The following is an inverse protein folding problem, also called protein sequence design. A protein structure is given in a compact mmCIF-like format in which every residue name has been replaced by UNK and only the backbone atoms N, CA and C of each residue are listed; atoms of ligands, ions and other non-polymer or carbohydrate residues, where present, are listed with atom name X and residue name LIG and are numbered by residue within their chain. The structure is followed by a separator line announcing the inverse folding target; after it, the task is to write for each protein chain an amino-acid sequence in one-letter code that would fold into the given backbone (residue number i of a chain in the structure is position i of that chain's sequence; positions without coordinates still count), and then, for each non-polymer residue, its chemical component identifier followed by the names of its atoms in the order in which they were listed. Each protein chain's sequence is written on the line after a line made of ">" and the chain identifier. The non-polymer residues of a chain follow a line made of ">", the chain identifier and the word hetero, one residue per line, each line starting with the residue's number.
data_IF_898036345084
#
_entry.id   IF_898036345084
#
_cell.length_a   1.000
_cell.length_b   1.000
_cell.length_c   1.000
_cell.angle_alpha   90.00
_cell.angle_beta   90.00
_cell.angle_gamma   90.00
#
_symmetry.space_group_name_H-M   'P 1'
#
loop_
_entity.id
_entity.type
_entity.pdbx_description
1 polymer ?
#
# COMPACT_ATOMS: atom_id res chain seq x y z
N UNK A 1 10.90 -16.51 2.51
CA UNK A 1 10.03 -16.27 2.07
C UNK A 1 9.32 -18.37 2.08
N UNK A 2 10.33 -18.94 0.74
CA UNK A 2 10.07 -20.68 0.45
C UNK A 2 10.77 -20.98 1.52
N UNK A 3 11.77 -20.48 1.76
CA UNK A 3 12.06 -21.67 3.40
C UNK A 3 11.77 -21.42 4.09
N UNK A 4 10.52 -20.57 4.49
CA UNK A 4 9.89 -21.08 5.73
C UNK A 4 8.68 -21.87 5.57
N UNK A 5 7.89 -21.92 4.19
CA UNK A 5 6.86 -22.66 4.26
C UNK A 5 7.81 -24.00 3.50
N UNK A 6 9.18 -24.51 3.18
CA UNK A 6 9.48 -25.70 3.61
C UNK A 6 9.71 -25.79 5.00
N UNK A 7 10.01 -25.22 5.61
CA UNK A 7 10.48 -25.90 7.27
C UNK A 7 8.97 -26.05 7.67
N UNK A 8 8.15 -25.17 7.70
CA UNK A 8 6.76 -25.71 7.96
C UNK A 8 6.00 -27.20 7.34
N UNK A 9 6.45 -27.18 6.46
CA UNK A 9 6.17 -28.39 5.27
C UNK A 9 7.00 -29.60 6.56
N UNK A 10 8.16 -29.42 6.70
CA UNK A 10 8.92 -30.69 7.36
C UNK A 10 8.36 -30.81 8.75
N UNK A 11 7.81 -29.83 9.92
CA UNK A 11 7.85 -29.45 10.86
C UNK A 11 5.86 -29.81 11.13
N UNK A 12 4.87 -29.78 9.85
CA UNK A 12 3.43 -30.25 9.85
C UNK A 12 3.09 -30.84 8.95
N UNK A 13 3.47 -32.04 7.91
CA UNK A 13 3.14 -32.63 6.76
C UNK A 13 2.04 -33.00 6.32
N UNK A 14 0.97 -33.06 7.50
CA UNK A 14 -0.31 -33.58 7.39
C UNK A 14 -1.13 -32.23 7.19
N UNK A 15 -0.73 -30.95 7.29
CA UNK A 15 -1.30 -29.86 7.06
C UNK A 15 -0.87 -28.77 6.05
N UNK A 16 0.33 -29.36 5.47
CA UNK A 16 0.45 -28.54 4.15
C UNK A 16 1.13 -29.56 2.83
N UNK A 17 0.72 -29.65 1.31
CA UNK A 17 1.06 -30.40 0.89
C UNK A 17 2.28 -29.70 -0.36
N UNK A 18 3.03 -29.91 -0.82
CA UNK A 18 4.26 -29.56 -2.01
C UNK A 18 3.11 -28.41 -3.17
N UNK A 19 2.07 -29.01 -3.26
CA UNK A 19 1.29 -28.24 -4.28
C UNK A 19 0.77 -27.17 -3.63
N UNK A 20 0.45 -27.07 -2.14
CA UNK A 20 -0.50 -26.19 -1.82
C UNK A 20 0.74 -24.97 -1.49
N UNK A 21 2.13 -25.47 -1.37
CA UNK A 21 3.37 -24.63 -1.20
C UNK A 21 3.49 -23.57 -2.45
N UNK A 22 3.25 -24.35 -3.54
CA UNK A 22 3.60 -23.77 -5.16
C UNK A 22 2.64 -22.83 -5.50
N UNK A 23 0.96 -23.16 -5.06
CA UNK A 23 0.21 -22.31 -4.94
C UNK A 23 0.00 -21.04 -3.67
N UNK A 24 0.82 -21.10 -2.98
CA UNK A 24 1.15 -20.44 -2.02
C UNK A 24 2.06 -19.11 -2.57
N UNK A 25 3.33 -19.58 -2.96
CA UNK A 25 3.94 -18.92 -3.72
C UNK A 25 3.75 -18.38 -4.85
N UNK A 26 2.87 -18.97 -6.26
CA UNK A 26 2.57 -18.51 -7.09
C UNK A 26 1.94 -16.88 -6.54
N UNK A 27 0.43 -17.34 -5.54
CA UNK A 27 -0.26 -16.15 -5.15
C UNK A 27 0.79 -14.99 -4.43
N UNK A 28 1.79 -15.25 -3.94
CA UNK A 28 2.70 -14.27 -3.31
C UNK A 28 3.31 -13.29 -4.28
N UNK A 29 4.39 -14.26 -5.57
CA UNK A 29 4.66 -13.51 -6.66
C UNK A 29 3.82 -12.77 -7.16
N UNK A 30 2.33 -13.42 -8.16
CA UNK A 30 1.48 -12.46 -8.88
C UNK A 30 1.14 -11.13 -7.91
N UNK A 31 0.30 -10.98 -6.24
CA UNK A 31 -0.21 -10.26 -6.13
C UNK A 31 1.23 -9.04 -5.19
N UNK A 32 2.25 -9.86 -5.36
CA UNK A 32 3.15 -9.07 -4.59
C UNK A 32 4.06 -8.04 -6.23
N UNK A 33 3.77 -7.85 -6.80
CA UNK A 33 4.56 -8.02 -8.21
C UNK A 33 3.83 -7.14 -9.26
N UNK A 34 2.34 -7.33 -9.20
CA UNK A 34 1.87 -6.53 -9.98
C UNK A 34 1.23 -5.28 -9.68
N UNK A 35 0.64 -5.37 -8.18
CA UNK A 35 0.51 -4.44 -7.18
C UNK A 35 1.62 -3.40 -6.97
N UNK A 36 2.68 -3.71 -6.66
CA UNK A 36 3.76 -2.86 -6.65
C UNK A 36 4.13 -2.18 -7.88
N UNK A 37 4.96 -3.08 -8.85
CA UNK A 37 4.86 -2.15 -10.13
C UNK A 37 3.81 -0.85 -10.67
N UNK A 38 2.85 -1.28 -10.85
CA UNK A 38 1.74 -0.22 -10.65
C UNK A 38 1.78 0.94 -10.23
N UNK A 39 2.32 0.63 -8.59
CA UNK A 39 2.09 1.77 -7.37
C UNK A 39 3.64 2.26 -7.64
N UNK A 40 4.84 1.77 -8.11
CA UNK A 40 5.46 2.21 -8.64
C UNK A 40 5.68 2.82 -9.49
N UNK A 41 5.37 3.12 -10.72
CA UNK A 41 4.79 3.62 -12.03
C UNK A 41 4.32 4.71 -12.29
N UNK A 42 2.87 4.66 -10.89
CA UNK A 42 1.64 5.40 -11.26
C UNK A 42 2.68 6.73 -10.42
N UNK A 43 3.93 6.33 -9.27
CA UNK A 43 4.16 7.59 -8.48
C UNK A 43 5.02 8.10 -9.21
N UNK A 44 5.90 7.20 -9.84
CA UNK A 44 7.15 7.88 -10.79
C UNK A 44 6.84 8.82 -11.90
N UNK A 45 5.47 8.56 -12.23
CA UNK A 45 4.76 9.55 -13.30
C UNK A 45 4.24 11.03 -12.08
N UNK A 46 3.91 10.79 -11.11
CA UNK A 46 3.40 11.99 -10.47
C UNK A 46 4.55 12.83 -10.04
N UNK A 47 5.87 12.05 -9.66
CA UNK A 47 7.04 13.30 -9.85
C UNK A 47 7.43 13.23 -11.15
N UNK A 48 7.48 13.09 -12.20
CA UNK A 48 7.67 13.41 -13.37
C UNK A 48 7.00 14.53 -13.67
N UNK A 49 5.37 15.03 -13.52
CA UNK A 49 4.55 15.55 -13.33
C UNK A 49 4.38 16.89 -12.28
N UNK A 50 5.32 16.78 -11.55
CA UNK A 50 4.98 17.32 -10.27
C UNK A 50 6.71 17.72 -9.58
N UNK A 51 7.64 18.92 -10.42
CA UNK A 51 8.78 18.64 -10.42
C UNK A 51 9.13 19.82 -8.67
N UNK A 52 8.30 20.47 -8.04
CA UNK A 52 8.36 21.07 -6.79
C UNK A 52 8.71 19.88 -5.79
N UNK A 53 7.41 18.65 -6.14
CA UNK A 53 7.07 17.76 -5.38
C UNK A 53 8.52 16.71 -5.37
N UNK A 54 8.83 16.34 -6.56
CA UNK A 54 10.43 15.74 -6.81
C UNK A 54 12.05 16.28 -6.01
N UNK A 55 11.75 17.46 -6.38
CA UNK A 55 12.74 18.22 -5.86
C UNK A 55 12.69 18.18 -4.10
N UNK A 56 12.02 18.36 -3.43
CA UNK A 56 11.44 18.17 -2.21
C UNK A 56 12.11 16.96 -1.77
N UNK A 57 11.42 15.54 -2.73
CA UNK A 57 12.03 13.99 -2.09
C UNK A 57 13.19 14.06 -2.38
N UNK A 58 13.83 14.58 -3.50
CA UNK A 58 15.15 14.47 -3.28
C UNK A 58 16.38 15.31 -2.55
N UNK A 59 15.36 16.66 -1.78
CA UNK A 59 16.54 17.12 -0.84
C UNK A 59 16.59 16.10 0.44
N UNK A 60 15.11 15.43 0.59
CA UNK A 60 14.87 14.56 1.63
C UNK A 60 15.82 13.50 1.75
N UNK A 61 16.26 12.60 0.92
CA UNK A 61 17.08 11.85 0.20
C UNK A 61 18.61 12.09 0.38
N UNK A 62 19.08 13.23 0.05
CA UNK A 62 20.21 14.01 0.17
C UNK A 62 20.46 14.16 1.40
N UNK A 63 19.50 14.59 2.34
CA UNK A 63 19.78 15.01 3.63
C UNK A 63 20.39 13.63 4.34
N UNK A 64 19.71 12.56 4.07
CA UNK A 64 20.01 11.53 4.77
C UNK A 64 21.14 10.77 4.62
N UNK A 65 21.58 10.57 3.41
CA UNK A 65 22.67 9.96 2.57
C UNK A 65 23.79 10.63 2.37
N UNK A 66 23.74 12.47 2.37
CA UNK A 66 24.52 13.10 1.84
C UNK A 66 25.26 12.65 0.83
N UNK A 67 26.96 12.63 0.51
CA UNK A 67 27.72 12.05 -0.50
C UNK A 67 28.17 10.61 -0.12
N UNK A 68 27.26 9.69 0.97
CA UNK A 68 27.62 8.31 1.12
C UNK A 68 26.88 7.03 0.25
N UNK A 69 28.05 6.54 -0.25
CA UNK A 69 27.78 4.87 -0.87
C UNK A 69 27.21 4.07 -0.02
N UNK A 70 26.84 3.85 1.25
CA UNK A 70 26.32 2.56 1.88
C UNK A 70 25.33 2.51 1.65
N UNK A 71 24.83 1.05 1.89
CA UNK A 71 24.15 0.51 1.68
C UNK A 71 22.77 1.34 2.45
N UNK A 72 21.38 0.76 2.08
CA UNK A 72 20.26 1.59 2.71
C UNK A 72 20.16 1.00 3.69
N UNK A 73 19.72 1.43 5.10
CA UNK A 73 19.19 0.90 6.14
C UNK A 73 17.33 0.95 6.93
N UNK A 74 16.92 0.16 7.37
CA UNK A 74 16.16 0.60 8.07
C UNK A 74 15.86 2.19 8.60
N UNK A 75 16.39 2.47 9.39
CA UNK A 75 16.18 3.69 9.80
C UNK A 75 16.56 4.68 9.02
N UNK A 76 17.24 4.78 7.93
CA UNK A 76 16.92 5.50 6.73
C UNK A 76 15.49 5.33 5.95
N UNK A 77 14.66 4.45 5.99
CA UNK A 77 13.41 3.94 5.50
C UNK A 77 12.69 4.68 6.19
N UNK A 78 12.63 4.48 7.90
CA UNK A 78 11.93 5.24 8.22
C UNK A 78 11.92 6.66 8.80
N UNK A 79 12.94 7.18 8.30
CA UNK A 79 13.57 8.55 8.25
C UNK A 79 12.86 9.75 6.58
N UNK A 80 12.48 8.41 5.78
CA UNK A 80 11.93 9.27 4.45
C UNK A 80 10.61 9.24 4.61
N UNK A 81 10.14 10.13 5.84
CA UNK A 81 8.58 10.89 5.53
C UNK A 81 7.96 11.53 4.74
N UNK A 82 8.94 12.26 3.92
CA UNK A 82 8.15 12.72 2.74
C UNK A 82 8.04 11.82 1.42
N UNK A 83 8.77 10.94 0.93
CA UNK A 83 8.82 9.95 0.25
C UNK A 83 7.74 8.85 -0.11
N UNK A 84 7.62 8.73 1.93
CA UNK A 84 6.60 8.09 2.33
C UNK A 84 5.13 8.68 2.21
N UNK A 85 4.66 9.73 2.23
CA UNK A 85 3.79 10.54 2.14
C UNK A 85 3.37 10.65 0.96
N UNK A 86 3.90 10.63 -0.16
CA UNK A 86 4.00 10.58 -1.55
C UNK A 86 3.37 9.38 -1.94
N UNK A 87 4.36 7.81 -1.42
CA UNK A 87 3.55 6.83 -1.58
C UNK A 87 2.32 6.95 -1.17
N UNK A 88 1.69 7.44 -0.01
CA UNK A 88 0.57 7.14 0.58
C UNK A 88 -0.66 8.01 -0.48
N UNK A 89 -0.31 9.23 -0.91
CA UNK A 89 -0.94 9.92 -1.64
C UNK A 89 -0.82 9.23 -2.91
N UNK A 90 0.05 8.67 -3.85
CA UNK A 90 -0.30 7.74 -4.66
C UNK A 90 -1.07 7.14 -4.62
N UNK A 91 -1.59 6.03 -3.50
CA UNK A 91 -1.99 5.10 -3.35
C UNK A 91 -3.68 5.03 -2.95
N UNK A 92 -4.11 6.70 -2.47
CA UNK A 92 -5.08 7.67 -2.11
C UNK A 92 -5.85 7.58 -3.54
N UNK A 93 -4.89 8.49 -4.91
CA UNK A 93 -5.58 8.49 -5.80
C UNK A 93 -5.66 6.94 -6.68
N UNK A 94 -4.89 6.64 -6.92
CA UNK A 94 -4.55 5.03 -7.66
C UNK A 94 -4.28 3.99 -6.97
N UNK A 95 -4.97 3.53 -6.17
CA UNK A 95 -5.34 2.36 -5.45
C UNK A 95 -4.81 1.13 -6.26
N UNK A 96 -4.13 0.49 -6.48
CA UNK A 96 -3.79 -0.92 -7.56
C UNK A 96 -4.82 -1.17 -7.41
N UNK A 97 -5.66 -1.60 -6.44
CA UNK A 97 -6.52 -2.88 -5.83
C UNK A 97 -8.14 -1.58 -5.74
N UNK A 98 -8.73 -1.02 -6.88
CA UNK A 98 -9.92 0.37 -6.94
C UNK A 98 -11.15 -0.30 -5.86
N UNK A 99 -11.52 -1.55 -6.25
CA UNK A 99 -12.29 -2.20 -5.17
C UNK A 99 -12.19 -3.52 -4.62
N UNK A 100 -13.06 -3.97 -3.89
CA UNK A 100 -12.81 -4.65 -2.54
C UNK A 100 -14.26 -5.60 -2.14
N UNK A 101 -14.88 -6.89 -2.97
CA UNK A 101 -16.21 -7.51 -2.71
C UNK A 101 -16.44 -8.40 -1.42
N UNK A 102 -17.41 -7.93 -1.28
CA UNK A 102 -17.53 -9.56 -0.03
C UNK A 102 -18.93 -10.16 0.08
N UNK A 103 -19.22 -11.09 -0.32
CA UNK A 103 -20.95 -11.56 -0.41
C UNK A 103 -21.24 -11.71 1.45
N UNK A 104 -22.37 -11.59 1.66
CA UNK A 104 -22.58 -12.09 3.06
C UNK A 104 -23.07 -13.10 2.97
N UNK A 105 -23.25 -13.86 4.01
CA UNK A 105 -23.50 -15.12 4.05
C UNK A 105 -25.15 -15.14 4.92
N UNK A 106 -24.96 -14.48 6.01
CA UNK A 106 -25.91 -14.25 6.66
C UNK A 106 -27.01 -12.46 6.46
N UNK A 107 -27.90 -12.80 6.93
CA UNK A 107 -28.73 -11.34 7.23
C UNK A 107 -28.13 -10.40 7.82
N UNK A 108 -27.54 -9.04 7.33
CA UNK A 108 -26.45 -8.22 7.60
C UNK A 108 -26.85 -7.36 7.82
N UNK A 109 -27.50 -6.50 9.58
CA UNK A 109 -28.00 -5.40 9.94
C UNK A 109 -26.72 -4.51 10.46
N UNK A 110 -26.79 -3.40 9.58
CA UNK A 110 -26.16 -2.39 9.42
C UNK A 110 -26.85 -1.18 9.71
N UNK A 111 -26.87 0.00 10.73
CA UNK A 111 -27.96 0.89 11.18
C UNK A 111 -29.04 0.72 11.53
N UNK A 112 -30.17 0.87 10.16
CA UNK A 112 -31.50 0.66 10.14
C UNK A 112 -31.68 -0.03 8.67
N UNK A 113 -30.37 -0.80 8.30
CA UNK A 113 -30.61 -1.58 7.34
C UNK A 113 -30.30 -2.74 7.48
N UNK A 114 -31.41 -3.70 6.96
CA UNK A 114 -31.37 -5.44 6.85
C UNK A 114 -30.78 -5.89 5.50
N UNK A 115 -29.70 -6.22 5.39
CA UNK A 115 -28.86 -6.31 3.76
C UNK A 115 -29.34 -8.22 3.83
N UNK A 116 -29.88 -9.05 3.13
CA UNK A 116 -30.40 -10.35 2.74
C UNK A 116 -29.39 -11.46 2.40
N UNK A 117 -29.01 -12.48 2.88
CA UNK A 117 -28.00 -13.07 2.54
C UNK A 117 -27.74 -13.41 0.48
N UNK A 118 -26.42 -13.55 0.93
CA UNK A 118 -25.95 -13.56 -1.02
C UNK A 118 -25.99 -12.47 -1.77
N UNK A 119 -26.15 -11.20 -1.41
CA UNK A 119 -25.54 -9.82 -1.53
C UNK A 119 -24.00 -9.66 -1.48
N UNK A 120 -23.80 -9.17 -2.65
CA UNK A 120 -21.95 -8.72 -2.90
C UNK A 120 -22.27 -7.34 -2.32
N UNK A 121 -21.62 -6.84 -1.60
CA UNK A 121 -20.91 -5.90 -1.27
C UNK A 121 -19.63 -5.18 -1.94
N UNK A 122 -19.93 -4.05 -2.50
CA UNK A 122 -18.85 -3.43 -3.48
C UNK A 122 -18.06 -2.61 -1.93
N UNK A 123 -16.81 -2.48 -1.70
CA UNK A 123 -16.12 -1.56 -0.93
C UNK A 123 -15.23 -0.81 -2.25
N UNK A 124 -15.70 0.26 -2.75
CA UNK A 124 -14.98 0.93 -3.17
C UNK A 124 -13.69 2.19 -3.00
N UNK A 125 -12.03 1.55 -2.53
CA UNK A 125 -11.40 2.72 -2.26
C UNK A 125 -11.12 4.11 -3.04
N UNK A 126 -10.93 3.82 -4.62
CA UNK A 126 -11.04 4.70 -5.37
C UNK A 126 -11.84 5.63 -5.47
N UNK A 127 -13.48 5.12 -5.13
CA UNK A 127 -14.27 6.51 -4.60
C UNK A 127 -14.26 7.18 -3.53
N UNK A 128 -14.57 6.47 -2.65
CA UNK A 128 -13.75 6.28 -1.29
C UNK A 128 -12.77 7.68 -0.84
N UNK A 129 -11.51 7.80 -1.34
CA UNK A 129 -10.45 8.37 -1.42
C UNK A 129 -10.48 9.75 -2.25
N UNK A 130 -11.83 10.03 -3.01
CA UNK A 130 -12.20 10.99 -3.82
C UNK A 130 -13.52 11.68 -3.10
N UNK A 131 -13.63 11.45 -1.69
CA UNK A 131 -14.71 12.00 -1.03
C UNK A 131 -13.93 13.31 -0.57
N UNK A 132 -15.11 14.52 -1.14
CA UNK A 132 -14.51 15.69 -0.54
C UNK A 132 -14.41 15.73 0.70
N UNK A 133 -15.79 15.25 1.48
CA UNK A 133 -15.74 15.26 2.87
C UNK A 133 -14.51 15.05 4.01
N UNK A 134 -13.88 13.99 3.01
CA UNK A 134 -12.69 12.98 3.40
C UNK A 134 -11.22 14.20 2.87
N UNK A 135 -11.21 14.75 2.06
CA UNK A 135 -9.90 14.83 1.56
C UNK A 135 -10.34 15.97 0.60
N UNK A 136 -10.15 17.12 1.00
CA UNK A 136 -10.72 18.57 0.57
C UNK A 136 -9.32 18.54 -0.63
N UNK A 137 -9.96 19.23 -1.83
CA UNK A 137 -9.33 19.14 -3.16
C UNK A 137 -8.67 17.69 -3.52
N UNK A 138 -10.01 17.04 -3.47
CA UNK A 138 -9.49 15.38 -3.55
C UNK A 138 -8.65 15.09 -4.94
N UNK A 139 -8.66 15.72 -5.87
CA UNK A 139 -8.31 15.72 -7.04
C UNK A 139 -7.31 15.81 -7.30
N UNK A 140 -6.46 16.67 -6.39
CA UNK A 140 -4.72 17.60 -6.31
C UNK A 140 -4.40 16.36 -5.48
N UNK A 141 -2.74 16.14 -6.30
CA UNK A 141 -1.64 15.40 -5.60
C UNK A 141 -1.12 16.34 -4.69
N UNK A 142 -1.57 15.87 -3.04
CA UNK A 142 -0.77 16.51 -2.35
C UNK A 142 -0.23 15.46 -1.32
N UNK A 143 1.33 15.49 -1.17
CA UNK A 143 1.53 14.39 -0.13
C UNK A 143 1.23 15.14 1.03
N UNK A 144 2.15 16.33 1.49
CA UNK A 144 1.78 16.65 2.56
C UNK A 144 0.00 16.79 3.48
N UNK A 145 -0.73 16.09 2.64
CA UNK A 145 -1.80 15.45 3.71
C UNK A 145 -1.55 14.26 4.63
N UNK A 146 -0.49 13.52 4.14
CA UNK A 146 0.14 12.50 4.94
C UNK A 146 1.61 12.55 6.11
N UNK A 147 1.85 13.99 5.84
CA UNK A 147 2.59 14.40 7.18
C UNK A 147 2.53 14.79 8.60
N UNK A 148 1.23 15.39 8.51
CA UNK A 148 0.90 15.85 10.01
C UNK A 148 0.49 14.88 11.10
N UNK A 149 0.28 15.01 11.93
CA UNK A 149 -0.23 13.80 12.92
C UNK A 149 -1.52 13.60 12.87
N UNK A 150 -2.59 15.42 12.31
CA UNK A 150 -3.54 14.73 12.23
C UNK A 150 -4.40 14.05 11.26
N UNK A 151 -3.55 13.51 10.28
CA UNK A 151 -3.71 12.78 9.51
C UNK A 151 -3.77 11.40 9.96
N UNK A 152 -3.33 10.98 11.35
CA UNK A 152 -3.45 9.57 11.33
C UNK A 152 -4.92 9.50 12.94
N UNK A 153 -5.37 10.55 12.66
CA UNK A 153 -6.26 10.98 13.38
C UNK A 153 -8.24 10.93 12.31
N UNK A 154 -7.60 11.13 10.83
CA UNK A 154 -8.83 11.22 10.39
C UNK A 154 -9.21 9.50 9.94
N UNK A 155 -10.44 9.24 9.80
CA UNK A 155 -11.58 8.40 10.41
C UNK A 155 -10.83 6.94 9.89
N UNK A 156 -10.66 6.26 10.69
CA UNK A 156 -9.62 4.50 10.46
C UNK A 156 -10.35 3.95 9.17
N UNK A 157 -11.61 4.09 8.45
CA UNK A 157 -11.73 3.80 7.13
C UNK A 157 -12.12 4.13 6.18
N UNK A 158 -11.03 5.77 6.44
CA UNK A 158 -11.46 6.95 5.62
C UNK A 158 -9.56 6.70 4.38
N UNK A 159 -9.14 6.25 4.63
CA UNK A 159 -7.72 5.75 4.23
C UNK A 159 -7.81 3.85 3.78
N UNK A 160 -7.70 3.61 2.70
CA UNK A 160 -7.67 1.91 2.79
C UNK A 160 -7.14 1.17 1.71
N UNK A 161 -6.23 1.52 1.01
CA UNK A 161 -5.21 1.56 0.31
C UNK A 161 -4.97 -0.58 0.09
N UNK A 162 -5.12 -0.82 1.67
CA UNK A 162 -4.32 -2.08 1.65
C UNK A 162 -5.84 -2.81 2.70
N UNK A 163 -6.63 -2.43 2.78
CA UNK A 163 -7.97 -2.79 2.97
C UNK A 163 -8.09 -2.89 4.75
N UNK A 164 -9.28 -2.85 5.60
CA UNK A 164 -8.76 -3.33 7.18
C UNK A 164 -9.14 -4.46 7.15
N UNK A 165 -9.01 -4.33 9.02
CA UNK A 165 -9.71 -5.83 9.72
C UNK A 165 -8.92 -7.34 9.36
N UNK A 166 -9.35 -8.48 9.21
CA UNK A 166 -8.50 -9.56 9.60
C UNK A 166 -8.45 -10.30 7.84
N UNK A 167 -8.75 -9.40 7.04
CA UNK A 167 -8.62 -9.22 5.06
C UNK A 167 -7.59 -8.35 4.67
N UNK A 168 -7.48 -7.58 6.18
CA UNK A 168 -5.79 -6.08 4.94
C UNK A 168 -4.68 -7.45 4.82
N UNK A 169 -4.44 -6.22 3.65
CA UNK A 169 -2.97 -6.71 2.90
C UNK A 169 -2.11 -6.87 3.95
N UNK A 170 -1.22 -8.37 3.66
CA UNK A 170 0.04 -8.24 4.50
C UNK A 170 0.97 -8.27 4.00
N UNK A 171 1.54 -7.72 2.57
CA UNK A 171 2.03 -6.75 1.55
C UNK A 171 2.41 -5.72 2.24
N UNK A 172 1.62 -5.03 2.44
CA UNK A 172 2.02 -3.52 2.82
C UNK A 172 3.43 -3.42 3.26
N UNK A 173 3.78 -3.87 4.53
CA UNK A 173 5.18 -3.24 4.98
C UNK A 173 6.50 -3.43 3.35
N UNK A 174 6.46 -4.44 2.91
CA UNK A 174 7.43 -5.03 1.76
C UNK A 174 7.34 -4.16 0.44
N UNK A 175 5.96 -4.11 0.21
CA UNK A 175 5.55 -2.90 -1.02
C UNK A 175 6.31 -1.35 -0.89
N UNK A 176 6.38 -1.27 0.54
CA UNK A 176 6.81 0.24 1.36
C UNK A 176 8.56 -0.05 1.21
N UNK A 177 9.01 -0.79 1.56
CA UNK A 177 10.25 -0.96 1.14
C UNK A 177 10.37 -0.55 -0.02
N UNK A 178 10.62 -1.78 -1.06
CA UNK A 178 10.70 -1.90 -2.04
C UNK A 178 10.81 -0.63 -2.81
N UNK A 179 9.29 0.08 -2.77
CA UNK A 179 9.05 1.42 -3.31
C UNK A 179 9.78 2.46 -2.70
N UNK A 180 10.12 2.61 -1.85
CA UNK A 180 11.10 3.37 -1.24
C UNK A 180 12.46 3.59 -1.60
N UNK A 181 12.97 1.97 -1.78
CA UNK A 181 14.38 1.72 -2.22
C UNK A 181 14.59 1.96 -3.59
N UNK A 182 13.63 1.54 -4.66
CA UNK A 182 14.20 1.96 -5.98
C UNK A 182 13.73 3.28 -6.43
N UNK A 183 12.77 4.56 -5.63
CA UNK A 183 12.44 5.61 -6.03
C UNK A 183 13.72 6.26 -5.61
N UNK A 184 14.36 6.05 -4.46
CA UNK A 184 15.81 6.74 -3.88
C UNK A 184 16.94 6.34 -5.16
N UNK A 185 16.70 5.29 -5.70
CA UNK A 185 18.05 4.76 -6.49
C UNK A 185 17.59 6.00 -8.12
N UNK A 186 15.96 5.75 -8.46
CA UNK A 186 16.05 6.92 -9.53
C UNK A 186 15.84 8.52 -9.22
N UNK A 187 16.03 8.87 -8.18
CA UNK A 187 16.23 10.33 -7.93
C UNK A 187 17.64 10.69 -7.65
N UNK A 188 18.56 9.90 -7.33
CA UNK A 188 20.14 9.84 -6.84
C UNK A 188 21.05 9.89 -8.01
N UNK A 189 20.13 9.02 -9.29
CA UNK A 189 20.76 8.70 -10.76
C UNK A 189 20.62 10.22 -11.66
#
# INVERSE_FOLDING_TARGET
>A
FLDILLNVLEENPDQMTEKDIREEVDTFLFEGHDTASITITITLIFLGLNQDIQDKAREEVLEIFGDSDRDVTMDDLNSMKYLEAIVKETLRLYPSVPAITREIQTTLNIKNYSIPPLTTIFIIPYILHRSEDLYPNPEEFIPERFLDEDSKSRNIFGYLPFSAGPRNCIGNIFNHMIFIMYVTYELIT
#
